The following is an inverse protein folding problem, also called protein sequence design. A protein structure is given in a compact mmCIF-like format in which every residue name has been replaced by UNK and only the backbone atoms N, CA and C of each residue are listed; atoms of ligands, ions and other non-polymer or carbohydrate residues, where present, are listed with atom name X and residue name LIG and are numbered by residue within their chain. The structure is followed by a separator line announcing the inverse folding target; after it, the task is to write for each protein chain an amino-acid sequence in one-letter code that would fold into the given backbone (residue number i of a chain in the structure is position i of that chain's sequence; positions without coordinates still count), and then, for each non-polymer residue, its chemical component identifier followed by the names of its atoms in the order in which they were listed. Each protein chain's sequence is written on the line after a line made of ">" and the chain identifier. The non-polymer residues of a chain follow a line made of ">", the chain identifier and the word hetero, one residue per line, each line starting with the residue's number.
data_IF_951231709292
#
_entry.id   IF_951231709292
#
_cell.length_a   1.000
_cell.length_b   1.000
_cell.length_c   1.000
_cell.angle_alpha   90.00
_cell.angle_beta   90.00
_cell.angle_gamma   90.00
#
_symmetry.space_group_name_H-M   'P 1'
#
loop_
_entity.id
_entity.type
_entity.pdbx_description
1 polymer ?
#
# COMPACT_ATOMS: atom_id res chain seq x y z
N UNK A 1 -19.96 -7.91 1.77
CA UNK A 1 -19.68 -7.56 3.24
C UNK A 1 -18.91 -6.58 3.17
N UNK A 2 -19.25 -5.49 3.73
CA UNK A 2 -18.70 -4.22 3.99
C UNK A 2 -17.91 -4.78 5.11
N UNK A 3 -16.74 -4.98 5.34
CA UNK A 3 -15.48 -4.40 5.56
C UNK A 3 -15.67 -3.60 6.94
N UNK A 4 -16.03 -3.36 7.92
CA UNK A 4 -15.91 -3.13 9.52
C UNK A 4 -14.45 -2.76 9.54
N UNK A 5 -14.11 -1.48 9.49
CA UNK A 5 -12.83 -1.08 10.28
C UNK A 5 -13.14 -1.35 11.55
N UNK A 6 -11.68 -2.36 12.25
CA UNK A 6 -11.65 -2.97 13.19
C UNK A 6 -11.83 -1.96 14.58
N UNK A 7 -11.40 -0.31 13.97
CA UNK A 7 -11.43 0.82 15.02
C UNK A 7 -12.99 0.69 15.65
N UNK A 8 -13.70 0.32 15.24
CA UNK A 8 -14.92 0.61 15.34
C UNK A 8 -15.92 -0.42 15.92
N UNK A 9 -15.36 -1.45 16.10
CA UNK A 9 -16.06 -2.92 16.81
C UNK A 9 -16.54 -2.65 18.30
N UNK A 10 -17.60 -2.76 18.77
CA UNK A 10 -17.68 -2.48 20.35
C UNK A 10 -17.45 -4.04 20.31
N UNK A 11 -16.97 -4.40 22.21
CA UNK A 11 -17.26 -5.58 22.35
C UNK A 11 -18.57 -5.80 23.24
N UNK A 12 -19.33 -7.06 23.07
CA UNK A 12 -20.56 -7.45 23.00
C UNK A 12 -20.54 -8.26 24.89
N UNK A 13 -19.37 -8.61 25.08
CA UNK A 13 -18.91 -9.50 26.26
C UNK A 13 -18.18 -8.50 27.36
N UNK A 14 -18.28 -8.87 28.49
CA UNK A 14 -17.87 -8.85 29.53
C UNK A 14 -16.40 -9.19 29.60
N UNK A 15 -16.11 -10.35 29.23
CA UNK A 15 -15.14 -11.10 28.93
C UNK A 15 -13.92 -10.36 27.59
N UNK A 16 -14.59 -10.08 26.48
CA UNK A 16 -14.14 -9.43 25.27
C UNK A 16 -13.78 -8.12 25.77
N UNK A 17 -14.18 -7.38 26.64
CA UNK A 17 -13.89 -6.00 27.14
C UNK A 17 -12.64 -5.96 27.88
N UNK A 18 -12.62 -6.81 29.23
CA UNK A 18 -11.52 -7.22 30.34
C UNK A 18 -10.28 -7.51 29.23
N UNK A 19 -10.52 -8.58 28.23
CA UNK A 19 -9.22 -8.81 27.36
C UNK A 19 -8.96 -7.85 26.63
N UNK A 20 -9.69 -7.07 25.85
CA UNK A 20 -9.02 -5.60 25.33
C UNK A 20 -8.56 -4.90 26.12
N UNK A 21 -9.20 -4.54 27.29
CA UNK A 21 -8.39 -3.47 29.04
C UNK A 21 -7.04 -3.62 29.09
N UNK A 22 -7.05 -5.44 28.87
CA UNK A 22 -5.35 -5.66 29.64
C UNK A 22 -4.42 -5.39 27.90
N UNK A 23 -4.85 -5.64 27.20
CA UNK A 23 -4.33 -5.30 26.52
C UNK A 23 -3.80 -3.61 25.75
N UNK A 24 -4.63 -2.86 26.19
CA UNK A 24 -4.75 -1.50 25.90
C UNK A 24 -4.05 -1.09 27.45
N UNK A 25 -3.97 -1.42 28.24
CA UNK A 25 -2.78 -1.18 28.97
C UNK A 25 -1.68 -1.61 29.43
N UNK A 26 -1.16 -2.80 28.45
CA UNK A 26 -0.29 -3.35 28.39
C UNK A 26 0.52 -2.45 26.89
N UNK A 27 -0.24 -1.68 25.86
CA UNK A 27 0.36 -0.55 24.87
C UNK A 27 0.79 0.61 26.29
N UNK A 28 0.22 0.95 26.74
CA UNK A 28 0.21 2.37 27.42
C UNK A 28 1.27 1.66 28.27
N UNK A 29 1.72 0.31 29.55
CA UNK A 29 3.09 -0.02 29.94
C UNK A 29 4.10 -0.16 28.90
N UNK A 30 3.97 -0.90 27.52
CA UNK A 30 5.22 -1.02 26.34
C UNK A 30 5.70 0.97 26.39
N UNK A 31 4.54 1.49 26.27
CA UNK A 31 4.55 3.04 26.06
C UNK A 31 5.52 3.63 26.89
N UNK A 32 5.41 3.72 28.32
CA UNK A 32 5.71 4.36 29.31
C UNK A 32 7.36 3.84 29.47
N UNK A 33 7.42 2.41 28.91
CA UNK A 33 8.72 2.15 29.69
C UNK A 33 9.75 2.21 28.40
N UNK A 34 9.06 2.04 26.98
CA UNK A 34 10.51 2.91 26.02
C UNK A 34 10.76 4.03 26.58
N UNK A 35 10.51 4.60 26.98
CA UNK A 35 10.91 6.73 27.64
C UNK A 35 11.94 6.40 28.06
N UNK A 36 12.29 5.12 28.99
CA UNK A 36 13.25 5.41 30.47
C UNK A 36 14.65 4.92 29.31
N UNK A 37 15.20 4.88 28.38
CA UNK A 37 16.22 4.70 27.54
C UNK A 37 16.47 5.88 26.77
N UNK A 38 15.43 6.55 26.08
CA UNK A 38 15.53 8.01 25.84
C UNK A 38 15.64 8.84 26.49
N UNK A 39 15.02 8.99 28.14
CA UNK A 39 15.05 9.53 29.21
C UNK A 39 16.84 9.30 29.93
N UNK A 40 17.29 8.51 29.79
CA UNK A 40 18.44 8.23 30.38
C UNK A 40 19.56 8.79 29.77
N UNK A 41 19.69 9.27 28.07
CA UNK A 41 20.77 9.54 26.85
C UNK A 41 20.30 10.77 27.48
N UNK A 42 19.40 11.46 27.73
CA UNK A 42 19.52 12.81 28.00
C UNK A 42 19.26 13.26 29.01
N UNK A 43 19.51 12.65 30.47
CA UNK A 43 19.18 13.23 31.76
C UNK A 43 19.06 14.76 32.05
N UNK A 44 20.40 14.98 31.62
CA UNK A 44 20.52 16.29 31.87
C UNK A 44 19.69 17.59 31.18
N UNK A 45 18.51 17.18 30.49
CA UNK A 45 17.52 18.06 29.81
C UNK A 45 16.67 17.86 30.40
N UNK A 46 16.37 16.53 31.45
CA UNK A 46 15.01 16.28 32.02
C UNK A 46 15.04 16.45 33.78
N UNK A 47 16.25 16.51 34.15
CA UNK A 47 16.34 16.18 35.60
C UNK A 47 15.70 17.32 36.09
N UNK A 48 15.95 18.32 35.98
CA UNK A 48 14.53 19.78 37.01
C UNK A 48 12.79 19.37 36.76
N UNK A 49 12.70 18.32 35.35
CA UNK A 49 11.50 18.19 35.32
C UNK A 49 10.77 16.83 35.82
N UNK A 50 11.79 16.00 36.07
CA UNK A 50 11.86 14.72 36.51
C UNK A 50 11.60 14.73 37.97
N UNK A 51 12.70 15.71 39.08
CA UNK A 51 12.88 15.66 40.33
C UNK A 51 13.79 14.60 40.28
N UNK A 52 14.54 15.05 41.79
CA UNK A 52 15.70 14.56 42.25
C UNK A 52 15.56 13.19 42.55
N UNK A 53 13.85 12.46 43.02
CA UNK A 53 13.75 11.04 43.28
C UNK A 53 13.69 10.09 41.91
N UNK A 54 13.10 10.75 41.02
CA UNK A 54 12.96 10.09 40.08
C UNK A 54 14.41 10.13 38.99
N UNK A 55 15.28 11.20 38.60
CA UNK A 55 16.49 11.23 38.55
C UNK A 55 17.99 10.41 39.25
N UNK A 56 17.79 10.04 40.36
CA UNK A 56 18.09 9.87 40.87
C UNK A 56 18.15 7.83 40.83
N UNK A 57 17.04 7.25 41.08
CA UNK A 57 16.29 6.09 40.40
C UNK A 57 16.82 5.79 38.91
N UNK A 58 17.22 6.53 37.78
CA UNK A 58 17.29 7.08 36.55
C UNK A 58 18.50 6.62 36.62
N UNK A 59 19.56 7.40 37.70
CA UNK A 59 21.08 7.20 37.53
C UNK A 59 21.78 5.83 38.18
N UNK A 60 21.08 5.15 39.13
CA UNK A 60 21.08 3.31 39.38
C UNK A 60 20.81 2.90 38.46
N UNK A 61 19.81 2.95 37.84
CA UNK A 61 19.24 2.43 36.97
C UNK A 61 19.94 1.43 35.92
N UNK A 62 21.34 3.51 35.31
CA UNK A 62 22.14 3.43 34.95
C UNK A 62 23.64 2.63 35.20
N UNK A 63 23.58 2.87 35.81
CA UNK A 63 24.99 2.29 36.97
C UNK A 63 24.93 0.78 37.08
N UNK A 64 23.69 -0.01 37.42
CA UNK A 64 23.15 -1.31 37.10
C UNK A 64 23.42 -1.90 35.81
N UNK A 65 22.84 -1.04 34.56
CA UNK A 65 23.04 -1.13 33.55
C UNK A 65 24.50 -0.90 33.08
N UNK A 66 25.44 -0.54 33.39
CA UNK A 66 26.91 -0.47 32.54
C UNK A 66 27.41 -1.90 33.09
N UNK A 67 26.92 -1.55 34.77
CA UNK A 67 27.83 -3.13 35.53
C UNK A 67 27.44 -4.57 34.32
N UNK A 68 26.36 -4.47 33.86
CA UNK A 68 25.51 -6.14 32.99
C UNK A 68 26.05 -5.91 31.77
N UNK A 69 26.28 -4.74 31.06
CA UNK A 69 27.18 -4.96 29.89
C UNK A 69 28.48 -4.89 30.30
N UNK A 70 29.19 -4.45 31.35
CA UNK A 70 30.80 -4.95 31.70
C UNK A 70 31.03 -6.30 31.60
N UNK A 71 30.01 -6.76 32.51
CA UNK A 71 30.08 -8.37 33.01
C UNK A 71 29.92 -9.10 32.12
N UNK A 72 29.05 -8.60 31.12
CA UNK A 72 28.52 -8.90 29.63
C UNK A 72 29.73 -9.23 28.41
N UNK A 73 30.48 -8.55 28.52
CA UNK A 73 31.41 -8.44 27.96
C UNK A 73 32.96 -8.37 28.05
N UNK A 74 32.65 -8.90 29.02
CA UNK A 74 33.99 -9.40 29.94
C UNK A 74 34.07 -11.36 29.63
N UNK A 75 32.86 -11.93 29.63
CA UNK A 75 32.15 -12.80 29.34
C UNK A 75 32.47 -13.80 27.91
N UNK A 76 32.51 -12.66 26.80
CA UNK A 76 32.77 -13.19 25.55
C UNK A 76 34.57 -13.78 25.26
N UNK A 77 35.25 -13.21 26.42
CA UNK A 77 36.98 -13.53 26.42
C UNK A 77 36.85 -15.33 27.21
N UNK A 78 36.86 -15.74 27.30
CA UNK A 78 36.15 -17.42 28.31
C UNK A 78 35.64 -17.71 28.61
N UNK A 79 35.50 -19.08 29.22
CA UNK A 79 34.39 -20.11 29.14
C UNK A 79 33.69 -19.76 30.40
N UNK A 80 32.21 -19.47 30.46
CA UNK A 80 31.59 -18.67 31.87
C UNK A 80 31.77 -19.63 33.19
N UNK A 81 32.47 -19.14 33.89
CA UNK A 81 32.60 -19.80 35.82
C UNK A 81 30.73 -19.56 36.33
N UNK A 82 30.54 -20.80 36.60
CA UNK A 82 29.35 -21.07 37.48
C UNK A 82 29.17 -19.86 38.03
N UNK A 83 29.61 -18.86 38.80
CA UNK A 83 29.36 -17.76 39.79
C UNK A 83 29.29 -16.72 39.23
N UNK A 84 29.73 -16.71 37.62
CA UNK A 84 29.80 -15.94 36.73
C UNK A 84 27.74 -15.64 36.31
N UNK A 85 27.79 -16.91 36.05
CA UNK A 85 26.20 -17.28 35.80
C UNK A 85 25.31 -16.45 36.76
N UNK A 86 25.66 -16.87 38.23
CA UNK A 86 25.41 -16.38 39.49
C UNK A 86 25.02 -15.22 39.84
N UNK A 87 26.39 -14.47 39.25
CA UNK A 87 26.02 -12.59 39.60
C UNK A 87 25.36 -12.16 38.62
N UNK A 88 25.19 -12.38 36.92
CA UNK A 88 24.09 -12.55 36.30
C UNK A 88 22.71 -12.29 36.53
N UNK A 89 22.53 -13.77 37.29
CA UNK A 89 21.06 -13.80 37.58
C UNK A 89 20.85 -12.63 38.91
N UNK A 90 21.56 -12.44 39.56
CA UNK A 90 21.29 -11.71 40.77
C UNK A 90 21.59 -9.84 40.38
N UNK A 91 22.16 -10.07 39.34
CA UNK A 91 22.46 -8.51 38.07
C UNK A 91 20.89 -8.49 37.50
N UNK A 92 20.39 -9.20 37.13
CA UNK A 92 19.34 -9.36 36.29
C UNK A 92 18.16 -8.99 37.41
N UNK A 93 17.99 -9.02 38.28
CA UNK A 93 17.03 -8.95 39.29
C UNK A 93 17.25 -7.91 40.32
N UNK A 94 18.21 -6.84 40.29
CA UNK A 94 18.32 -5.74 40.43
C UNK A 94 17.84 -4.63 39.26
N UNK A 95 18.46 -5.37 38.07
CA UNK A 95 17.83 -4.64 37.05
C UNK A 95 16.05 -4.11 36.66
N UNK A 96 15.60 -5.97 36.89
CA UNK A 96 14.16 -5.79 37.33
C UNK A 96 12.93 -4.79 38.41
N UNK A 97 14.40 -5.33 39.40
CA UNK A 97 13.54 -4.08 40.75
C UNK A 97 13.73 -2.28 40.34
N UNK A 98 15.10 -2.04 39.68
CA UNK A 98 15.10 -0.87 39.43
C UNK A 98 14.15 -0.25 38.13
N UNK A 99 14.09 -1.13 37.09
CA UNK A 99 12.96 0.01 36.05
C UNK A 99 11.50 -0.34 36.93
N UNK A 100 11.12 -1.73 37.38
CA UNK A 100 9.74 -1.43 38.45
C UNK A 100 9.87 -0.23 39.49
N UNK A 101 11.09 -0.15 39.43
CA UNK A 101 10.99 0.99 40.50
C UNK A 101 10.50 2.89 39.50
N UNK A 102 11.64 2.63 38.63
CA UNK A 102 11.60 3.95 37.85
C UNK A 102 10.07 3.60 36.79
N UNK A 103 9.11 2.81 36.79
CA UNK A 103 8.02 2.73 36.26
C UNK A 103 7.26 3.15 37.40
N UNK A 104 7.09 2.64 38.27
CA UNK A 104 6.30 3.00 39.97
C UNK A 104 6.36 4.87 40.01
N UNK A 105 7.79 5.28 39.99
CA UNK A 105 7.56 7.09 40.20
C UNK A 105 7.20 7.15 38.85
N UNK A 106 7.63 6.99 37.78
CA UNK A 106 6.98 7.44 36.37
C UNK A 106 5.24 7.85 36.87
N UNK A 107 4.36 6.72 37.13
CA UNK A 107 3.24 6.33 36.84
C UNK A 107 2.46 6.77 38.08
N UNK A 108 3.07 7.36 39.22
CA UNK A 108 2.75 8.14 40.30
C UNK A 108 2.59 9.62 39.79
N UNK A 109 3.31 10.23 38.37
CA UNK A 109 3.12 11.29 37.84
C UNK A 109 2.58 11.32 36.07
N UNK A 110 1.25 11.17 35.98
CA UNK A 110 0.66 10.38 34.80
C UNK A 110 1.35 12.16 33.60
N UNK A 111 1.16 13.52 34.47
CA UNK A 111 1.14 14.23 33.28
C UNK A 111 2.79 14.75 32.84
N UNK A 112 3.45 14.06 33.65
CA UNK A 112 5.21 14.00 33.66
C UNK A 112 5.13 13.21 32.28
N UNK A 113 4.65 11.90 32.19
CA UNK A 113 4.87 10.98 31.17
C UNK A 113 4.55 11.45 30.06
N UNK A 114 2.86 12.48 30.16
CA UNK A 114 2.72 13.01 29.08
C UNK A 114 3.57 14.28 28.09
N UNK A 115 4.01 15.11 29.33
CA UNK A 115 5.28 15.79 28.65
C UNK A 115 6.28 15.63 28.47
N UNK A 116 6.63 14.05 28.82
CA UNK A 116 7.83 13.49 28.32
C UNK A 116 8.15 12.64 26.85
N UNK A 117 6.77 12.52 26.76
CA UNK A 117 6.30 11.98 25.38
C UNK A 117 6.53 12.80 24.62
N UNK A 118 5.65 14.32 24.61
CA UNK A 118 6.22 15.36 23.70
C UNK A 118 7.84 15.86 23.17
N UNK A 119 8.64 15.69 24.63
CA UNK A 119 10.12 16.44 24.74
C UNK A 119 11.00 14.76 24.06
N UNK A 120 10.91 13.54 24.43
CA UNK A 120 11.66 12.64 23.97
C UNK A 120 11.48 11.89 22.88
N UNK A 121 10.52 12.57 21.98
CA UNK A 121 10.39 11.34 20.97
C UNK A 121 10.98 12.73 19.82
N UNK A 122 12.39 12.76 20.02
CA UNK A 122 12.93 13.21 18.96
C UNK A 122 13.35 12.52 17.71
N UNK A 123 13.57 11.64 18.05
CA UNK A 123 14.00 9.78 17.09
C UNK A 123 12.80 8.71 17.99
N UNK A 124 12.32 8.01 16.51
CA UNK A 124 11.57 6.86 16.91
C UNK A 124 12.05 5.84 17.38
N UNK A 125 12.06 5.73 18.82
CA UNK A 125 12.76 4.76 19.65
C UNK A 125 12.55 3.26 18.83
N UNK A 126 13.65 2.37 19.16
CA UNK A 126 13.40 0.94 18.47
C UNK A 126 12.20 -0.07 18.81
N UNK A 127 12.21 0.22 19.96
CA UNK A 127 10.38 -0.32 20.99
C UNK A 127 9.38 0.26 19.69
N UNK A 128 9.34 1.40 19.29
CA UNK A 128 7.68 1.85 18.28
C UNK A 128 7.37 1.09 17.31
N UNK A 129 8.06 0.37 16.55
CA UNK A 129 7.92 -0.90 16.04
C UNK A 129 6.87 -1.88 17.14
N UNK A 130 8.07 -2.42 17.90
CA UNK A 130 6.80 -3.49 18.63
C UNK A 130 5.75 -2.56 19.33
N UNK A 131 5.51 -1.33 19.87
CA UNK A 131 4.27 -0.76 20.18
C UNK A 131 3.09 -0.96 19.00
N UNK A 132 3.38 -0.54 17.67
CA UNK A 132 2.68 -0.54 16.74
C UNK A 132 2.70 -1.98 16.34
N UNK A 133 3.11 -2.88 16.21
CA UNK A 133 2.58 -3.85 15.92
C UNK A 133 1.89 -4.90 17.00
N UNK A 134 2.22 -4.53 18.53
CA UNK A 134 1.29 -4.88 19.83
C UNK A 134 0.00 -4.06 19.63
N UNK A 135 0.17 -3.15 18.77
CA UNK A 135 -1.29 -2.19 17.97
C UNK A 135 -2.70 -2.96 17.65
N UNK A 136 -1.37 -3.27 16.63
CA UNK A 136 -2.11 -4.17 15.38
C UNK A 136 -2.64 -5.54 16.12
N UNK A 137 -1.90 -6.39 16.48
CA UNK A 137 -2.60 -7.43 17.47
C UNK A 137 -3.69 -7.01 17.89
N UNK A 138 -3.45 -6.28 19.17
CA UNK A 138 -4.83 -5.71 19.80
C UNK A 138 -6.09 -5.99 18.78
N UNK A 139 -5.65 -4.80 17.80
CA UNK A 139 -7.07 -5.01 17.09
C UNK A 139 -7.33 -6.59 15.98
N UNK A 140 -6.34 -7.03 16.20
CA UNK A 140 -6.81 -8.36 15.46
C UNK A 140 -7.20 -8.96 16.65
N UNK A 141 -7.11 -9.36 17.80
CA UNK A 141 -7.69 -9.71 19.00
C UNK A 141 -9.11 -9.10 19.12
N UNK A 142 -9.27 -8.33 18.65
CA UNK A 142 -10.38 -7.63 18.86
C UNK A 142 -11.30 -8.20 17.52
N UNK A 143 -10.78 -7.68 16.46
CA UNK A 143 -11.83 -8.71 15.54
C UNK A 143 -12.18 -10.17 15.76
N UNK A 144 -11.47 -11.16 15.92
CA UNK A 144 -11.62 -12.20 15.95
C UNK A 144 -12.54 -12.50 17.49
N UNK A 145 -12.19 -11.57 18.51
CA UNK A 145 -13.02 -12.15 19.87
C UNK A 145 -14.55 -11.19 19.14
N UNK A 146 -14.82 -10.56 18.33
CA UNK A 146 -16.20 -10.25 17.92
C UNK A 146 -16.51 -11.47 16.28
N UNK A 147 -16.01 -12.05 15.89
CA UNK A 147 -15.97 -12.97 15.08
C UNK A 147 -16.91 -14.54 15.04
N UNK A 148 -18.00 -14.48 15.23
CA UNK A 148 -18.59 -15.58 15.54
C UNK A 148 -17.91 -16.73 14.63
N UNK A 149 -17.74 -17.97 15.40
CA UNK A 149 -17.37 -19.34 14.54
C UNK A 149 -18.19 -19.41 13.36
N UNK A 150 -19.20 -18.89 13.35
CA UNK A 150 -20.37 -18.91 12.13
C UNK A 150 -19.45 -18.10 10.68
N UNK A 151 -19.31 -17.11 11.17
CA UNK A 151 -18.88 -15.92 10.89
C UNK A 151 -17.45 -16.13 10.03
N UNK A 152 -16.46 -17.06 10.79
CA UNK A 152 -15.43 -17.03 10.57
C UNK A 152 -15.40 -18.23 9.51
N UNK A 153 -16.15 -19.10 9.86
CA UNK A 153 -16.18 -20.55 8.77
C UNK A 153 -16.41 -20.03 7.25
N UNK A 154 -17.93 -19.17 7.44
CA UNK A 154 -17.93 -18.45 5.67
C UNK A 154 -17.12 -17.56 5.33
N UNK A 155 -16.41 -16.70 5.88
CA UNK A 155 -15.47 -15.75 5.51
C UNK A 155 -14.33 -16.48 4.63
N UNK A 156 -13.64 -18.16 6.12
CA UNK A 156 -13.01 -18.96 5.30
C UNK A 156 -13.62 -19.83 3.75
N UNK A 157 -14.43 -20.40 3.74
CA UNK A 157 -15.01 -20.78 2.57
C UNK A 157 -15.57 -19.37 1.82
N UNK A 158 -15.79 -18.15 1.36
CA UNK A 158 -15.99 -17.20 0.48
C UNK A 158 -14.06 -17.15 0.04
N UNK A 159 -13.09 -17.07 0.69
CA UNK A 159 -12.12 -16.46 0.74
C UNK A 159 -11.41 -17.90 -0.05
N UNK A 160 -12.28 -18.39 -0.29
CA UNK A 160 -11.83 -20.34 -0.45
C UNK A 160 -12.37 -20.56 -1.94
N UNK A 161 -13.56 -19.98 -2.34
CA UNK A 161 -14.45 -19.77 -3.72
C UNK A 161 -14.24 -18.67 -4.28
N UNK A 162 -13.36 -17.38 -3.70
CA UNK A 162 -12.83 -16.82 -4.75
C UNK A 162 -11.39 -16.60 -4.85
N UNK A 163 -10.37 -17.84 -4.65
CA UNK A 163 -9.59 -18.21 -4.74
C UNK A 163 -9.36 -19.03 -6.02
N UNK A 164 -10.98 -20.31 -5.70
CA UNK A 164 -10.79 -21.35 -6.84
C UNK A 164 -11.43 -20.12 -8.22
N UNK A 165 -11.80 -19.03 -7.95
CA UNK A 165 -12.48 -18.47 -9.29
C UNK A 165 -11.45 -18.00 -9.90
N UNK A 166 -10.22 -17.29 -9.01
CA UNK A 166 -8.95 -16.58 -9.53
C UNK A 166 -7.98 -17.39 -10.04
N UNK A 167 -8.41 -18.91 -9.32
CA UNK A 167 -7.57 -20.11 -10.73
C UNK A 167 -7.92 -20.36 -11.88
N UNK A 168 -8.95 -20.44 -11.68
CA UNK A 168 -10.44 -20.78 -13.05
C UNK A 168 -9.84 -20.06 -14.08
N UNK A 169 -10.12 -18.39 -13.80
CA UNK A 169 -10.27 -17.48 -14.53
C UNK A 169 -8.35 -17.19 -14.84
N UNK A 170 -7.48 -17.13 -13.93
CA UNK A 170 -6.05 -17.60 -14.52
C UNK A 170 -5.93 -18.69 -15.39
N UNK A 171 -6.32 -19.74 -15.47
CA UNK A 171 -6.06 -20.86 -16.44
C UNK A 171 -7.27 -20.65 -17.68
N UNK A 172 -8.06 -19.90 -17.27
CA UNK A 172 -8.69 -19.49 -18.96
C UNK A 172 -8.46 -18.27 -19.32
N UNK A 173 -7.71 -17.39 -18.89
CA UNK A 173 -6.85 -16.56 -19.66
C UNK A 173 -5.78 -16.87 -20.35
N UNK A 174 -5.14 -17.88 -19.59
CA UNK A 174 -3.79 -18.49 -20.20
C UNK A 174 -4.11 -19.22 -21.28
N UNK A 175 -5.02 -19.99 -20.91
CA UNK A 175 -5.58 -20.85 -22.58
C UNK A 175 -5.52 -19.87 -23.88
N UNK A 176 -6.70 -18.76 -23.34
CA UNK A 176 -7.38 -17.57 -24.31
C UNK A 176 -5.66 -17.27 -25.00
N UNK A 177 -5.03 -16.60 -24.05
CA UNK A 177 -3.93 -16.16 -24.41
C UNK A 177 -2.97 -17.24 -25.13
N UNK A 178 -2.89 -18.52 -25.22
CA UNK A 178 -2.26 -19.52 -25.92
C UNK A 178 -2.77 -20.13 -27.10
N UNK A 179 -4.56 -19.70 -27.40
CA UNK A 179 -5.13 -19.66 -28.45
C UNK A 179 -4.77 -18.66 -29.81
N UNK A 180 -4.92 -17.54 -28.78
CA UNK A 180 -4.54 -15.82 -29.56
C UNK A 180 -2.99 -15.99 -30.16
N UNK A 181 -2.24 -16.29 -29.55
CA UNK A 181 -0.97 -17.16 -29.80
C UNK A 181 -0.49 -17.85 -31.21
N UNK A 182 -1.49 -18.94 -30.79
CA UNK A 182 -1.39 -19.83 -31.90
C UNK A 182 -1.98 -19.29 -32.89
N UNK A 183 -3.12 -18.22 -33.40
CA UNK A 183 -3.95 -18.63 -33.89
C UNK A 183 -2.83 -16.58 -35.28
N UNK A 184 -1.87 -16.24 -34.77
CA UNK A 184 -1.39 -14.93 -34.88
C UNK A 184 -0.33 -15.86 -35.72
N UNK A 185 0.60 -17.22 -35.04
CA UNK A 185 1.49 -18.03 -36.16
C UNK A 185 1.05 -18.40 -36.94
N UNK A 186 -0.40 -18.87 -37.08
CA UNK A 186 -0.67 -19.44 -38.12
C UNK A 186 -1.18 -18.52 -39.51
N UNK A 187 -1.50 -17.26 -39.54
CA UNK A 187 -1.83 -16.40 -40.11
C UNK A 187 -0.16 -15.39 -40.28
N UNK A 188 0.71 -15.38 -39.82
CA UNK A 188 2.12 -15.14 -40.23
C UNK A 188 2.60 -15.89 -40.91
N UNK A 189 2.38 -17.46 -40.66
CA UNK A 189 2.44 -18.34 -41.95
C UNK A 189 2.04 -18.55 -42.95
N UNK A 190 0.91 -18.16 -43.02
CA UNK A 190 -0.05 -18.30 -44.30
C UNK A 190 0.40 -16.77 -44.72
N UNK A 191 1.07 -15.64 -44.14
CA UNK A 191 0.83 -14.61 -45.24
C UNK A 191 2.63 -14.36 -45.81
N UNK A 192 3.59 -15.43 -45.09
CA UNK A 192 4.99 -15.96 -45.24
C UNK A 192 4.70 -16.76 -46.54
N UNK A 193 3.80 -17.79 -46.59
CA UNK A 193 3.40 -18.86 -47.45
C UNK A 193 2.92 -18.50 -48.73
N UNK A 194 1.96 -17.50 -48.57
CA UNK A 194 1.35 -16.86 -49.40
C UNK A 194 2.20 -15.14 -50.10
N UNK A 195 2.86 -14.95 -49.26
CA UNK A 195 3.96 -14.22 -50.07
C UNK A 195 5.01 -14.50 -50.77
N UNK A 196 5.56 -15.89 -50.32
CA UNK A 196 6.06 -16.82 -51.21
C UNK A 196 5.92 -17.00 -52.63
N UNK A 197 4.65 -17.43 -52.54
CA UNK A 197 3.65 -17.93 -53.82
C UNK A 197 3.23 -16.59 -54.81
N UNK A 198 3.14 -15.97 -53.80
CA UNK A 198 2.96 -14.31 -54.97
C UNK A 198 4.07 -13.60 -55.50
N UNK A 199 5.43 -14.13 -54.94
CA UNK A 199 6.87 -13.27 -55.15
C UNK A 199 7.34 -13.89 -56.51
N UNK A 200 7.09 -15.27 -56.34
CA UNK A 200 7.87 -16.17 -57.52
C UNK A 200 6.99 -15.18 -59.09
N UNK A 201 6.26 -15.41 -59.16
CA UNK A 201 5.62 -15.04 -60.41
C UNK A 201 6.48 -13.84 -60.52
N UNK A 202 6.09 -12.82 -60.13
CA UNK A 202 6.79 -11.35 -59.71
C UNK A 202 7.58 -11.22 -60.06
N UNK A 203 8.66 -11.58 -59.49
CA UNK A 203 10.46 -11.47 -60.40
C UNK A 203 10.41 -12.10 -61.21
N UNK A 204 10.17 -12.45 -61.64
CA UNK A 204 10.04 -12.79 -63.58
C UNK A 204 9.96 -11.54 -64.68
N UNK A 205 8.73 -10.26 -63.81
CA UNK A 205 8.22 -10.07 -64.84
C UNK A 205 8.51 -8.31 -64.95
N UNK A 206 9.51 -7.70 -63.88
CA UNK A 206 9.62 -6.22 -63.79
C UNK A 206 11.26 -5.69 -63.79
N UNK A 207 11.25 -5.31 -65.44
CA UNK A 207 12.37 -4.11 -65.03
C UNK A 207 11.34 -2.90 -66.21
N UNK A 208 11.68 -1.99 -66.29
CA UNK A 208 10.65 -0.75 -66.09
C UNK A 208 10.01 0.11 -66.91
N UNK A 209 8.86 0.35 -66.69
CA UNK A 209 8.41 1.73 -67.44
C UNK A 209 6.98 2.17 -66.88
N UNK A 210 6.87 3.09 -66.92
CA UNK A 210 5.94 4.61 -66.83
C UNK A 210 4.56 4.66 -65.73
N UNK A 211 5.56 5.80 -64.87
CA UNK A 211 4.54 6.52 -64.54
C UNK A 211 2.91 6.92 -65.22
N UNK A 212 2.77 7.50 -63.76
CA UNK A 212 1.04 8.11 -63.95
C UNK A 212 -0.09 7.92 -63.78
N UNK A 213 -1.22 7.76 -62.52
CA UNK A 213 -1.92 9.08 -62.23
C UNK A 213 -3.20 8.64 -61.09
N UNK A 214 -3.24 9.30 -60.32
CA UNK A 214 -4.00 9.28 -59.20
C UNK A 214 -5.20 10.15 -59.31
N UNK A 215 -6.46 9.03 -59.13
CA UNK A 215 -7.49 9.93 -58.23
C UNK A 215 -7.70 9.42 -56.85
N UNK A 216 -7.65 10.18 -55.96
CA UNK A 216 -8.56 10.47 -54.53
C UNK A 216 -9.52 9.36 -54.09
N UNK A 217 -9.34 9.04 -53.39
CA UNK A 217 -10.37 8.05 -52.26
C UNK A 217 -11.87 8.98 -52.11
N UNK A 218 -12.79 8.35 -51.88
CA UNK A 218 -14.02 9.20 -51.36
C UNK A 218 -14.40 8.47 -50.20
N UNK A 219 -14.49 8.62 -49.33
CA UNK A 219 -15.16 8.18 -47.96
C UNK A 219 -16.65 8.07 -48.62
N UNK A 220 -17.28 6.68 -47.74
CA UNK A 220 -18.91 6.83 -47.71
C UNK A 220 -18.86 6.04 -46.24
N UNK A 221 -18.93 6.87 -45.49
CA UNK A 221 -19.37 6.66 -43.96
C UNK A 221 -21.29 6.10 -44.22
N UNK A 222 -21.38 5.06 -43.32
CA UNK A 222 -22.81 4.80 -42.72
C UNK A 222 -24.12 4.89 -43.68
N UNK A 223 -24.63 3.35 -43.60
CA UNK A 223 -25.99 3.29 -43.86
C UNK A 223 -26.58 2.00 -42.98
N UNK A 224 -26.31 2.36 -41.79
CA UNK A 224 -27.17 1.32 -40.86
C UNK A 224 -28.57 1.55 -40.80
N UNK A 225 -29.53 1.03 -41.96
CA UNK A 225 -30.83 0.62 -42.22
C UNK A 225 -31.78 0.58 -41.37
N UNK A 226 -32.68 0.97 -40.11
CA UNK A 226 -33.36 0.83 -39.88
C UNK A 226 -34.59 0.28 -40.79
N UNK A 227 -34.83 -1.23 -40.54
CA UNK A 227 -36.46 -1.42 -40.81
C UNK A 227 -37.35 -0.58 -40.40
N UNK A 228 -38.43 0.08 -40.77
CA UNK A 228 -39.59 0.62 -39.99
C UNK A 228 -40.75 -0.51 -40.28
N UNK A 229 -41.42 -0.99 -39.01
CA UNK A 229 -42.48 -1.57 -39.13
C UNK A 229 -43.45 -1.05 -40.01
N UNK A 230 -43.89 -1.83 -40.86
CA UNK A 230 -45.27 -1.34 -41.33
C UNK A 230 -45.96 -2.99 -41.59
N UNK A 231 -46.36 -3.30 -40.45
CA UNK A 231 -47.13 -4.56 -40.95
C UNK A 231 -48.40 -3.75 -40.38
N UNK A 232 -49.35 -3.08 -41.33
CA UNK A 232 -51.20 -2.98 -41.17
C UNK A 232 -51.79 -4.06 -41.30
N UNK A 233 -52.58 -4.46 -40.34
CA UNK A 233 -53.59 -6.16 -40.35
C UNK A 233 -54.37 -5.36 -42.34
N UNK A 234 -53.74 -6.34 -42.74
CA UNK A 234 -54.30 -6.64 -43.95
C UNK A 234 -55.84 -7.50 -43.57
N UNK A 235 -56.44 -6.45 -43.47
CA UNK A 235 -57.91 -7.05 -43.48
C UNK A 235 -58.43 -7.77 -44.76
N UNK A 236 -58.76 -9.32 -44.32
CA UNK A 236 -59.21 -10.14 -45.23
C UNK A 236 -60.15 -9.04 -46.65
N UNK A 237 -59.56 -8.96 -47.59
CA UNK A 237 -60.54 -9.05 -48.97
C UNK A 237 -60.36 -10.16 -49.66
N UNK A 238 -61.63 -10.57 -49.21
CA UNK A 238 -62.08 -11.75 -49.62
C UNK A 238 -62.53 -11.01 -50.93
N UNK A 239 -61.97 -11.29 -52.08
CA UNK A 239 -62.29 -11.73 -53.65
C UNK A 239 -63.18 -12.55 -53.91
N UNK A 240 -63.93 -12.62 -54.18
CA UNK A 240 -64.92 -13.80 -54.24
C UNK A 240 -64.83 -14.52 -55.75
N UNK A 241 -64.05 -15.51 -55.90
CA UNK A 241 -64.52 -17.01 -56.92
C UNK A 241 -65.48 -17.40 -57.11
N UNK A 242 -66.05 -17.90 -58.53
CA UNK A 242 -66.97 -18.43 -58.04
C UNK A 242 -67.14 -20.21 -57.87
N UNK A 243 -67.69 -20.60 -57.65
CA UNK A 243 -67.76 -22.37 -57.50
C UNK A 243 -68.22 -22.75 -58.73
N UNK A 244 -67.28 -23.55 -58.97
CA UNK A 244 -67.34 -24.97 -60.08
C UNK A 244 -67.27 -26.27 -59.54
N UNK A 245 -67.97 -27.20 -59.50
CA UNK A 245 -67.77 -28.76 -59.43
C UNK A 245 -66.79 -29.51 -58.38
N UNK A 246 -67.26 -30.14 -57.88
CA UNK A 246 -65.83 -30.97 -57.19
C UNK A 246 -65.10 -30.94 -56.50
N UNK A 247 -64.35 -29.90 -56.39
CA UNK A 247 -62.44 -29.45 -56.21
C UNK A 247 -62.67 -28.46 -54.63
N UNK A 248 -64.06 -28.23 -53.92
CA UNK A 248 -64.17 -27.70 -52.74
C UNK A 248 -63.51 -27.91 -51.94
N UNK A 249 -63.42 -29.69 -51.43
CA UNK A 249 -62.98 -29.98 -50.64
C UNK A 249 -61.11 -29.95 -49.93
N UNK A 250 -60.52 -30.15 -51.58
CA UNK A 250 -59.14 -30.32 -51.03
C UNK A 250 -58.84 -29.06 -51.19
N UNK A 251 -59.30 -27.61 -51.74
CA UNK A 251 -58.83 -26.47 -51.50
C UNK A 251 -58.74 -25.99 -50.42
N UNK A 252 -60.08 -26.03 -49.52
CA UNK A 252 -60.37 -25.89 -48.09
C UNK A 252 -59.14 -26.43 -46.85
N UNK A 253 -59.08 -28.01 -47.41
CA UNK A 253 -58.24 -28.51 -46.84
C UNK A 253 -56.77 -27.58 -46.83
N UNK A 254 -56.36 -27.26 -48.05
CA UNK A 254 -54.92 -26.80 -47.91
C UNK A 254 -55.06 -25.11 -47.71
N UNK A 255 -55.81 -24.36 -48.07
CA UNK A 255 -56.10 -23.45 -47.12
C UNK A 255 -55.71 -23.01 -46.04
N UNK A 256 -56.63 -24.32 -45.25
CA UNK A 256 -56.55 -24.47 -43.48
C UNK A 256 -54.60 -24.87 -43.07
N UNK A 257 -54.19 -25.39 -44.27
CA UNK A 257 -52.66 -25.71 -43.84
C UNK A 257 -51.80 -24.55 -43.96
N UNK A 258 -52.46 -23.84 -45.21
CA UNK A 258 -50.87 -22.65 -44.96
C UNK A 258 -51.82 -21.90 -43.87
N UNK A 259 -52.98 -21.33 -43.72
CA UNK A 259 -53.30 -20.79 -42.54
C UNK A 259 -52.55 -21.11 -41.06
N UNK A 260 -52.29 -22.46 -40.74
CA UNK A 260 -51.87 -23.28 -39.98
C UNK A 260 -50.02 -22.52 -39.75
N UNK A 261 -49.50 -22.56 -41.14
CA UNK A 261 -47.67 -22.77 -41.46
C UNK A 261 -47.96 -20.84 -41.68
N UNK A 262 -48.95 -19.82 -41.76
CA UNK A 262 -48.63 -18.96 -41.09
C UNK A 262 -48.75 -18.32 -40.31
N UNK A 263 -49.39 -18.72 -39.19
CA UNK A 263 -49.54 -18.73 -37.90
C UNK A 263 -48.04 -19.28 -37.05
N UNK A 264 -47.77 -20.16 -37.90
CA UNK A 264 -46.40 -20.93 -37.20
C UNK A 264 -45.24 -20.05 -37.41
N UNK A 265 -45.30 -19.40 -38.76
CA UNK A 265 -44.18 -18.48 -39.51
C UNK A 265 -44.42 -17.13 -38.71
N UNK A 266 -45.50 -16.76 -38.48
CA UNK A 266 -45.92 -14.93 -37.49
C UNK A 266 -45.13 -15.55 -35.64
N UNK A 267 -45.68 -16.76 -35.45
CA UNK A 267 -44.92 -17.24 -34.20
C UNK A 267 -43.06 -17.23 -34.07
N UNK A 268 -42.87 -17.64 -35.13
CA UNK A 268 -41.19 -17.46 -35.25
C UNK A 268 -41.05 -16.32 -35.51
N UNK A 269 -41.39 -15.43 -36.30
CA UNK A 269 -40.96 -14.28 -36.31
C UNK A 269 -41.21 -13.32 -34.88
N UNK A 270 -41.87 -13.35 -34.53
CA UNK A 270 -42.65 -12.90 -33.30
C UNK A 270 -40.93 -13.12 -32.45
N UNK A 271 -41.51 -14.73 -31.83
CA UNK A 271 -40.03 -15.05 -31.03
C UNK A 271 -38.66 -14.65 -31.77
N UNK A 272 -38.42 -14.35 -32.80
CA UNK A 272 -36.94 -13.39 -33.21
C UNK A 272 -37.24 -12.14 -33.05
N UNK A 273 -38.43 -11.34 -33.01
CA UNK A 273 -38.08 -9.97 -32.97
C UNK A 273 -37.78 -9.43 -31.49
N UNK A 274 -38.64 -10.85 -30.63
CA UNK A 274 -38.79 -10.63 -29.08
C UNK A 274 -36.80 -11.01 -28.34
N UNK A 275 -36.09 -12.20 -28.84
CA UNK A 275 -35.28 -12.58 -28.96
C UNK A 275 -33.94 -11.46 -29.24
N UNK A 276 -33.95 -10.62 -30.25
CA UNK A 276 -33.11 -9.74 -31.21
C UNK A 276 -33.30 -8.46 -29.85
N UNK A 277 -34.98 -8.00 -29.54
CA UNK A 277 -34.83 -7.04 -28.48
C UNK A 277 -33.73 -7.17 -27.02
N UNK A 278 -34.30 -8.21 -26.55
CA UNK A 278 -33.72 -8.57 -25.31
C UNK A 278 -32.17 -8.60 -25.47
N UNK A 279 -31.37 -9.05 -26.69
CA UNK A 279 -29.95 -9.24 -26.31
C UNK A 279 -29.23 -8.16 -27.05
N UNK A 280 -30.43 -6.79 -27.52
CA UNK A 280 -30.17 -5.64 -27.89
C UNK A 280 -30.39 -4.78 -26.50
N UNK A 281 -30.95 -5.62 -25.48
CA UNK A 281 -30.92 -4.49 -24.61
C UNK A 281 -30.13 -4.86 -23.25
N UNK A 282 -29.60 -6.34 -23.51
CA UNK A 282 -28.37 -7.00 -22.80
C UNK A 282 -27.17 -6.31 -23.29
N UNK A 283 -27.18 -5.93 -24.54
CA UNK A 283 -25.54 -5.08 -25.29
C UNK A 283 -25.96 -3.81 -24.68
N UNK A 284 -27.10 -2.84 -24.29
CA UNK A 284 -27.00 -1.72 -24.13
C UNK A 284 -26.47 -1.35 -22.90
N UNK A 285 -27.17 -2.46 -21.62
CA UNK A 285 -26.45 -2.47 -20.27
C UNK A 285 -25.44 -2.54 -20.08
N UNK A 286 -24.60 -3.62 -20.87
CA UNK A 286 -23.47 -4.09 -21.06
C UNK A 286 -22.32 -2.79 -21.53
N UNK A 287 -22.44 -2.21 -22.44
CA UNK A 287 -22.15 -1.15 -23.15
C UNK A 287 -22.45 0.13 -21.75
N UNK A 288 -23.45 0.43 -21.63
CA UNK A 288 -23.57 1.21 -20.43
C UNK A 288 -22.77 1.24 -19.40
N UNK A 289 -22.29 -0.24 -18.63
CA UNK A 289 -21.49 -0.10 -17.95
C UNK A 289 -20.43 -0.04 -18.14
N UNK A 290 -19.37 -0.24 -19.22
CA UNK A 290 -18.83 -0.72 -19.55
C UNK A 290 -18.10 0.56 -20.09
N UNK A 291 -18.81 2.10 -20.49
CA UNK A 291 -18.89 3.28 -20.73
C UNK A 291 -18.55 4.05 -18.79
N UNK A 292 -19.08 3.29 -18.25
CA UNK A 292 -19.12 4.26 -16.80
C UNK A 292 -17.78 4.15 -15.88
N UNK A 293 -17.47 2.62 -16.28
CA UNK A 293 -15.84 1.93 -15.74
C UNK A 293 -14.54 2.56 -16.68
N UNK A 294 -14.80 2.88 -17.63
CA UNK A 294 -14.02 3.47 -18.69
C UNK A 294 -13.54 4.93 -18.00
N UNK A 295 -15.07 5.56 -17.86
CA UNK A 295 -14.96 7.21 -17.25
C UNK A 295 -14.27 6.86 -15.72
N UNK A 296 -14.18 6.24 -15.03
CA UNK A 296 -13.69 5.79 -13.84
C UNK A 296 -12.28 5.47 -13.80
N UNK A 297 -12.25 4.76 -14.56
CA UNK A 297 -10.41 4.49 -15.11
C UNK A 297 -9.71 5.59 -15.47
N UNK A 298 -10.22 6.22 -16.41
CA UNK A 298 -9.91 7.80 -16.73
C UNK A 298 -9.15 8.81 -15.63
N UNK A 299 -10.53 8.98 -14.81
CA UNK A 299 -10.64 9.84 -13.32
C UNK A 299 -9.34 9.26 -12.58
N UNK A 300 -9.54 7.60 -12.22
CA UNK A 300 -8.33 7.41 -11.65
C UNK A 300 -6.72 7.24 -12.13
N UNK A 301 -7.12 7.71 -13.64
CA UNK A 301 -5.78 8.03 -13.77
C UNK A 301 -4.87 9.04 -13.82
N UNK A 302 -5.81 9.97 -14.00
CA UNK A 302 -5.24 11.57 -13.91
C UNK A 302 -4.75 11.83 -12.12
N UNK A 303 -5.93 11.14 -11.47
CA UNK A 303 -5.29 11.35 -10.15
C UNK A 303 -4.01 10.63 -9.82
N UNK A 304 -3.88 9.19 -10.27
CA UNK A 304 -2.68 8.58 -10.08
C UNK A 304 -0.93 9.44 -10.66
N UNK A 305 -1.67 10.46 -11.93
CA UNK A 305 -0.23 10.99 -12.72
C UNK A 305 -0.22 12.25 -11.36
N UNK A 306 -1.08 12.81 -10.94
CA UNK A 306 -1.03 14.17 -10.35
C UNK A 306 -0.09 13.67 -8.70
N UNK A 307 -0.18 12.40 -8.39
CA UNK A 307 -0.06 11.87 -7.17
C UNK A 307 1.34 11.66 -7.63
N UNK A 308 1.70 10.94 -8.66
CA UNK A 308 3.10 10.66 -8.82
C UNK A 308 4.45 12.01 -8.94
N UNK A 309 3.53 12.73 -9.92
CA UNK A 309 4.08 14.03 -9.56
C UNK A 309 4.52 14.79 -8.18
N UNK A 310 3.40 14.81 -7.53
CA UNK A 310 3.70 15.58 -6.02
C UNK A 310 4.87 14.79 -5.30
N UNK A 311 4.90 13.24 -5.40
CA UNK A 311 5.55 12.57 -4.62
C UNK A 311 7.00 12.74 -5.09
N UNK A 312 7.13 13.01 -6.23
CA UNK A 312 8.96 13.08 -6.93
C UNK A 312 9.18 14.43 -6.48
N UNK A 313 8.33 15.22 -6.65
CA UNK A 313 8.39 16.81 -5.97
C UNK A 313 8.82 16.62 -4.03
N UNK A 314 8.12 15.94 -3.42
CA UNK A 314 8.65 16.00 -2.40
C UNK A 314 9.83 14.87 -2.25
N UNK A 315 10.10 14.12 -3.19
CA UNK A 315 11.80 13.19 -3.01
C UNK A 315 12.76 14.26 -3.14
N UNK A 316 12.87 14.78 -4.12
CA UNK A 316 13.26 16.17 -4.30
C UNK A 316 13.62 17.16 -3.34
N UNK A 317 12.65 17.57 -2.91
CA UNK A 317 12.37 18.43 -1.96
C UNK A 317 13.28 18.45 -0.94
N UNK A 318 13.03 16.65 -0.22
CA UNK A 318 13.94 15.86 0.85
C UNK A 318 15.33 15.86 0.49
N UNK A 319 15.76 15.30 -0.50
CA UNK A 319 16.90 15.13 -0.88
C UNK A 319 17.50 16.64 -0.86
N UNK A 320 16.78 17.40 -1.23
CA UNK A 320 17.55 19.00 -1.02
C UNK A 320 17.87 19.77 0.49
N UNK A 321 16.71 19.32 0.76
CA UNK A 321 16.89 20.04 2.57
C UNK A 321 17.93 18.86 3.20
N UNK A 322 18.21 17.64 2.80
CA UNK A 322 18.99 16.59 3.54
C UNK A 322 20.46 17.17 3.19
N UNK A 323 20.43 17.24 1.92
CA UNK A 323 22.00 18.21 1.64
C UNK A 323 22.44 19.61 1.98
N UNK A 324 21.40 20.26 2.41
CA UNK A 324 21.31 21.45 3.04
C UNK A 324 21.80 21.58 4.28
N UNK A 325 21.19 20.41 4.97
CA UNK A 325 21.81 20.29 6.55
C UNK A 325 23.07 19.40 6.83
N UNK A 326 23.51 18.52 5.81
CA UNK A 326 25.09 18.14 5.86
C UNK A 326 26.38 19.56 5.45
N UNK A 327 25.65 20.38 4.38
CA UNK A 327 26.63 21.59 4.25
C UNK A 327 26.31 22.68 5.29
N UNK A 328 25.54 22.80 6.38
CA UNK A 328 24.98 23.67 7.50
C UNK A 328 26.07 22.72 8.65
N UNK A 329 26.34 21.53 8.52
CA UNK A 329 26.70 20.67 9.74
C UNK A 329 28.22 20.84 9.21
N UNK A 330 28.80 20.77 8.14
CA UNK A 330 30.32 20.78 7.16
C UNK A 330 30.67 22.21 7.86
N UNK A 331 30.10 23.15 7.65
CA UNK A 331 29.85 24.38 8.21
C UNK A 331 30.38 25.01 9.32
N UNK A 332 29.35 24.37 10.06
CA UNK A 332 29.48 24.65 11.66
C UNK A 332 30.79 23.89 12.29
N UNK A 333 30.96 22.16 11.78
CA UNK A 333 32.09 21.45 12.51
C UNK A 333 33.57 22.58 11.91
N UNK A 334 33.39 23.03 10.73
CA UNK A 334 34.44 24.45 10.04
C UNK A 334 34.84 25.28 10.84
N UNK A 335 33.85 25.68 11.40
CA UNK A 335 33.97 27.25 12.42
C UNK A 335 34.41 26.61 14.11
N UNK A 336 33.59 25.40 14.09
CA UNK A 336 33.68 25.10 15.57
C UNK A 336 35.33 24.67 15.87
N UNK A 337 36.31 24.19 14.48
CA UNK A 337 37.00 24.12 15.04
C UNK A 337 38.43 24.98 14.86
N UNK A 338 37.85 26.05 13.70
CA UNK A 338 38.46 27.32 14.15
C UNK A 338 38.31 28.22 15.07
N UNK A 339 37.09 27.93 16.23
CA UNK A 339 37.05 28.64 17.33
C UNK A 339 37.87 28.28 18.17
N UNK A 340 38.07 26.59 18.35
CA UNK A 340 38.96 25.94 19.21
C UNK A 340 40.28 26.14 19.02
N UNK A 341 40.96 26.58 17.60
CA UNK A 341 42.09 26.64 17.30
C UNK A 341 42.32 27.94 18.22
N UNK A 342 41.94 29.05 17.84
CA UNK A 342 41.67 30.63 18.39
C UNK A 342 41.62 30.35 19.75
N UNK A 343 40.41 29.72 20.26
CA UNK A 343 40.63 29.57 21.87
C UNK A 343 42.11 29.06 22.71
N UNK A 344 42.31 27.54 21.96
CA UNK A 344 43.48 26.93 22.37
C UNK A 344 44.91 27.87 22.01
N UNK A 345 45.26 28.83 21.52
CA UNK A 345 45.78 30.34 21.46
C UNK A 345 45.68 31.11 22.01
N UNK A 346 44.94 31.81 22.34
CA UNK A 346 44.23 32.42 23.44
C UNK A 346 44.77 32.26 24.79
N UNK A 347 44.16 30.52 25.33
CA UNK A 347 44.76 30.05 26.57
C UNK A 347 45.81 30.22 26.32
N UNK A 348 46.60 29.53 25.94
CA UNK A 348 48.02 29.74 25.73
C UNK A 348 49.06 30.68 25.75
N UNK A 349 48.44 31.57 24.95
CA UNK A 349 48.80 32.92 25.53
C UNK A 349 48.98 33.58 26.46
N UNK A 350 47.87 33.63 27.14
CA UNK A 350 47.34 34.08 28.56
C UNK A 350 48.13 33.32 29.87
N UNK A 351 47.89 31.92 29.55
CA UNK A 351 48.94 31.25 30.32
C UNK A 351 50.92 31.63 30.25
N UNK A 352 51.18 32.21 29.08
CA UNK A 352 52.32 32.23 28.80
C UNK A 352 53.14 34.17 29.13
N UNK A 353 51.44 34.77 29.75
CA UNK A 353 51.67 36.27 30.00
C UNK A 353 51.85 36.05 31.08
N UNK A 354 51.00 35.29 32.08
CA UNK A 354 50.70 35.53 33.41
C UNK A 354 52.27 34.88 34.20
N UNK A 355 52.87 33.37 33.48
CA UNK A 355 54.20 33.28 33.11
C UNK A 355 55.39 34.23 33.28
N UNK A 356 55.28 35.08 32.04
CA UNK A 356 56.61 36.09 32.18
C UNK A 356 56.19 37.38 33.38
N UNK A 357 55.00 37.53 33.50
CA UNK A 357 54.66 38.56 34.63
C UNK A 357 55.53 37.85 35.90
N UNK A 358 55.06 36.60 36.25
CA UNK A 358 55.82 36.16 37.51
C UNK A 358 57.41 36.00 37.69
N UNK A 359 58.08 35.75 36.11
CA UNK A 359 59.11 35.66 36.08
C UNK A 359 59.86 37.39 36.00
N UNK A 360 59.43 38.06 35.65
CA UNK A 360 59.90 39.61 36.12
C UNK A 360 59.54 39.99 37.32
N UNK A 361 58.61 39.66 37.92
CA UNK A 361 58.57 40.13 39.51
C UNK A 361 59.41 39.03 40.29
N UNK A 362 59.91 37.75 40.28
CA UNK A 362 60.84 37.00 40.76
C UNK A 362 61.93 37.53 40.24
N UNK A 363 62.57 37.83 39.27
CA UNK A 363 63.92 38.91 39.33
C UNK A 363 63.77 39.98 40.05
N UNK A 364 63.11 41.41 39.75
CA UNK A 364 62.42 42.18 40.43
C UNK A 364 62.81 41.99 42.09
N UNK A 365 62.43 40.73 42.77
CA UNK A 365 62.41 40.51 44.12
C UNK A 365 64.02 39.97 44.46
N UNK A 366 64.71 39.35 43.46
CA UNK A 366 66.22 39.32 43.94
C UNK A 366 67.60 40.19 43.84
N UNK A 367 66.86 41.25 43.50
CA UNK A 367 67.45 42.69 43.39
C UNK A 367 67.75 43.25 44.43
N UNK A 368 66.74 43.10 45.45
CA UNK A 368 66.44 43.91 46.37
C UNK A 368 66.91 43.47 47.94
N UNK A 369 67.70 41.92 47.73
CA UNK A 369 68.66 41.26 48.79
C UNK A 369 69.82 41.20 48.69
N UNK A 370 70.53 42.13 48.18
CA UNK A 370 72.24 42.00 48.15
C UNK A 370 72.41 43.61 48.67
#
# INVERSE_FOLDING_TARGET
>A
MKMLDPCRLKPDSVETEQIVAVLDETIVKLERSSLIPGIIDSLGRFADMLGPEITNALIEHRKLAAEMEHLLASSEEGDSTEEQRGCLCLLEQRLKRSVRNVLRLLLARPSLCQALKCKAWVREPPAEVFINAFGEFRNFMLERLLTSPVEEKEKIQFMNDVSLRIKTNTEAIAALQAELAAAIRTREEEEESGAAGRLGPLRQQLCPEQRMLVPQGTENRGLEKAFPPRIAPAGCLVEHWPPTGTHGNLSCSVFQRNCRVETEIMNWVQKYNTDMGEKQAEYEEVHAAYAKEKAQLALLMEKRAVLLQEYTQIEEESRICQEKKEQALKEFTAMTLAATRIQAFWRGYLVRSHFKSKRNKKKKGKEKGK
#
